data_IF_292188294739
#
_entry.id   IF_292188294739
#
_cell.length_a   1.000
_cell.length_b   1.000
_cell.length_c   1.000
_cell.angle_alpha   90.00
_cell.angle_beta   90.00
_cell.angle_gamma   90.00
#
_symmetry.space_group_name_H-M   'P 1'
#
loop_
_entity.id
_entity.type
_entity.pdbx_description
1 polymer ?
#
# COMPACT_ATOMS: atom_id res chain seq x y z
N UNK A 1 2.39 4.60 -11.47
CA UNK A 1 2.93 4.83 -12.56
C UNK A 1 4.39 5.93 -12.31
N UNK A 2 4.76 6.78 -11.31
CA UNK A 2 6.05 7.06 -11.27
C UNK A 2 6.91 6.62 -10.84
N UNK A 3 6.77 5.42 -10.34
CA UNK A 3 8.07 4.62 -9.97
C UNK A 3 8.44 3.36 -11.25
N UNK A 4 7.29 3.36 -11.54
CA UNK A 4 7.68 2.69 -12.90
C UNK A 4 8.35 2.72 -14.34
N UNK A 5 7.73 4.34 -14.56
CA UNK A 5 8.74 5.39 -15.25
C UNK A 5 10.37 5.38 -15.56
N UNK A 6 10.71 5.41 -14.19
CA UNK A 6 12.22 5.40 -13.90
C UNK A 6 12.51 4.23 -13.86
N UNK A 7 11.81 3.12 -14.17
CA UNK A 7 12.92 1.30 -14.74
C UNK A 7 12.64 1.14 -15.86
N UNK A 8 11.34 2.35 -16.51
CA UNK A 8 11.69 1.84 -18.37
C UNK A 8 13.02 2.53 -18.76
N UNK A 9 13.84 1.29 -19.42
CA UNK A 9 15.00 1.76 -20.26
C UNK A 9 14.65 3.06 -21.64
N UNK A 10 13.83 3.11 -21.96
CA UNK A 10 13.06 4.29 -22.65
C UNK A 10 11.41 4.82 -22.63
N UNK A 11 11.40 5.67 -21.40
CA UNK A 11 10.14 6.14 -21.03
C UNK A 11 9.21 7.06 -21.51
N UNK A 12 8.74 6.71 -23.10
CA UNK A 12 7.85 7.66 -23.70
C UNK A 12 6.43 7.48 -23.10
N UNK A 13 5.51 8.57 -23.10
CA UNK A 13 4.40 8.55 -22.70
C UNK A 13 2.95 7.38 -23.74
N UNK A 14 3.38 7.51 -24.53
CA UNK A 14 3.10 6.52 -25.53
C UNK A 14 3.06 5.10 -24.96
N UNK A 15 4.84 4.48 -24.59
CA UNK A 15 5.04 3.28 -24.39
C UNK A 15 4.22 2.98 -22.29
N UNK A 16 4.60 4.04 -21.47
CA UNK A 16 3.99 3.73 -20.77
C UNK A 16 2.59 3.85 -20.68
N UNK A 17 1.72 4.55 -21.19
CA UNK A 17 0.46 4.03 -21.26
C UNK A 17 0.06 2.63 -22.08
N UNK A 18 0.55 2.85 -22.96
CA UNK A 18 0.28 0.80 -23.88
C UNK A 18 0.76 -0.06 -22.65
N UNK A 19 1.79 0.19 -21.74
CA UNK A 19 2.22 -0.99 -20.94
C UNK A 19 1.00 -1.31 -19.92
N UNK A 20 0.74 0.36 -19.43
CA UNK A 20 -0.62 0.48 -18.15
C UNK A 20 -2.06 -0.72 -18.77
N UNK A 21 -2.19 0.07 -20.02
CA UNK A 21 -3.49 -0.63 -20.23
C UNK A 21 -2.98 -1.92 -20.68
N UNK A 22 -2.15 -3.06 -21.45
CA UNK A 22 -1.98 -3.91 -21.26
C UNK A 22 -1.91 -4.72 -19.89
N UNK A 23 -0.98 -4.54 -19.46
CA UNK A 23 -1.13 -4.65 -17.56
C UNK A 23 -2.80 -4.87 -16.45
N UNK A 24 -3.50 -3.55 -17.29
CA UNK A 24 -4.62 -3.73 -16.73
C UNK A 24 -5.67 -4.67 -17.25
N UNK A 25 -5.73 -4.74 -18.68
CA UNK A 25 -6.51 -5.90 -19.21
C UNK A 25 -5.82 -7.21 -19.00
N UNK A 26 -4.65 -7.54 -18.70
CA UNK A 26 -4.15 -8.99 -18.27
C UNK A 26 -4.86 -8.87 -16.86
N UNK A 27 -4.64 -7.98 -16.02
CA UNK A 27 -5.52 -7.71 -14.54
C UNK A 27 -6.70 -8.39 -14.49
N UNK A 28 -7.68 -7.58 -15.02
CA UNK A 28 -9.01 -7.76 -15.70
C UNK A 28 -9.59 -9.08 -16.12
N UNK A 29 -8.92 -9.34 -17.30
CA UNK A 29 -9.37 -10.97 -17.42
C UNK A 29 -8.79 -12.08 -16.39
N UNK A 30 -7.79 -11.74 -15.73
CA UNK A 30 -7.03 -12.76 -14.34
C UNK A 30 -8.59 -12.85 -13.65
N UNK A 31 -8.56 -11.51 -12.98
CA UNK A 31 -9.53 -11.69 -12.22
C UNK A 31 -11.05 -11.90 -12.34
N UNK A 32 -11.52 -11.27 -13.57
CA UNK A 32 -12.90 -11.88 -14.34
C UNK A 32 -13.09 -13.36 -14.61
N UNK A 33 -11.77 -13.70 -14.84
CA UNK A 33 -11.88 -15.38 -14.94
C UNK A 33 -12.44 -16.18 -14.17
N UNK A 34 -11.41 -15.67 -13.01
CA UNK A 34 -11.11 -16.39 -11.88
C UNK A 34 -12.88 -16.32 -11.01
N UNK A 35 -13.45 -14.83 -10.79
CA UNK A 35 -14.17 -14.65 -10.51
C UNK A 35 -15.99 -15.59 -11.05
N UNK A 36 -15.36 -15.22 -12.71
CA UNK A 36 -16.56 -15.93 -13.25
C UNK A 36 -16.60 -17.50 -13.03
N UNK A 37 -15.43 -18.08 -12.99
CA UNK A 37 -15.31 -18.93 -12.94
C UNK A 37 -15.25 -19.86 -11.20
N UNK A 38 -15.34 -18.79 -10.48
CA UNK A 38 -15.70 -19.07 -9.06
C UNK A 38 -16.82 -19.27 -8.50
N UNK A 39 -17.46 -18.21 -9.60
CA UNK A 39 -19.21 -17.79 -8.98
C UNK A 39 -20.30 -19.18 -9.66
N UNK A 40 -19.87 -19.56 -11.11
CA UNK A 40 -20.45 -20.49 -11.48
C UNK A 40 -20.55 -21.81 -10.95
N UNK A 41 -19.05 -22.21 -10.25
CA UNK A 41 -18.96 -23.11 -9.14
C UNK A 41 -19.08 -23.36 -8.19
N UNK A 42 -19.37 -22.48 -7.33
CA UNK A 42 -19.63 -22.13 -6.13
C UNK A 42 -21.04 -21.45 -5.34
N UNK A 43 -20.93 -20.51 -6.30
CA UNK A 43 -22.45 -19.29 -6.56
C UNK A 43 -23.23 -19.51 -5.30
N UNK A 44 -24.08 -20.67 -5.29
CA UNK A 44 -24.75 -20.80 -3.94
C UNK A 44 -24.11 -21.09 -2.46
N UNK A 45 -22.96 -21.44 -2.56
CA UNK A 45 -22.20 -21.32 -1.17
C UNK A 45 -21.69 -20.12 -0.93
N UNK A 46 -21.33 -19.42 -2.14
CA UNK A 46 -20.22 -18.37 -1.87
C UNK A 46 -21.10 -16.57 -1.26
N UNK A 47 -22.51 -17.32 -1.75
CA UNK A 47 -23.76 -15.70 -1.54
C UNK A 47 -24.26 -16.46 -0.27
N UNK A 48 -24.11 -17.49 0.13
CA UNK A 48 -24.63 -17.64 1.30
C UNK A 48 -24.25 -18.19 2.64
N UNK A 49 -22.60 -18.10 2.12
CA UNK A 49 -21.75 -18.55 3.63
C UNK A 49 -21.20 -17.28 4.16
N UNK A 50 -21.21 -17.28 5.77
CA UNK A 50 -21.14 -15.88 6.19
C UNK A 50 -19.90 -15.38 6.19
N UNK A 51 -18.97 -16.03 6.13
CA UNK A 51 -17.43 -15.52 5.31
C UNK A 51 -17.47 -15.48 3.96
N UNK A 52 -18.38 -14.96 3.09
CA UNK A 52 -18.16 -15.18 1.95
C UNK A 52 -17.40 -14.77 0.78
N UNK A 53 -16.21 -13.97 1.66
CA UNK A 53 -14.77 -13.87 0.97
C UNK A 53 -13.95 -15.22 0.46
N UNK A 54 -13.76 -15.95 1.82
CA UNK A 54 -13.05 -16.91 1.10
C UNK A 54 -13.08 -18.22 0.99
N UNK A 55 -12.88 -18.16 -0.66
CA UNK A 55 -13.16 -19.47 -1.42
C UNK A 55 -12.92 -21.22 -0.43
N UNK A 56 -11.89 -20.87 -0.41
CA UNK A 56 -11.44 -22.18 0.15
C UNK A 56 -12.52 -22.67 1.48
N UNK A 57 -13.20 -21.92 2.22
CA UNK A 57 -13.87 -21.79 3.00
C UNK A 57 -14.93 -22.99 2.44
N UNK A 58 -15.76 -22.70 1.09
CA UNK A 58 -16.59 -23.58 0.68
C UNK A 58 -16.33 -24.87 0.19
N UNK A 59 -15.24 -25.70 0.50
CA UNK A 59 -14.72 -26.84 0.72
C UNK A 59 -14.89 -27.50 1.46
N UNK A 60 -14.73 -28.73 1.37
CA UNK A 60 -15.29 -29.59 2.74
C UNK A 60 -13.56 -29.71 3.59
N UNK A 61 -14.25 -29.66 4.65
CA UNK A 61 -12.85 -29.86 5.85
C UNK A 61 -11.60 -30.57 5.56
N UNK A 62 -12.30 -31.91 5.10
CA UNK A 62 -11.71 -33.43 4.74
C UNK A 62 -10.65 -33.33 3.16
N UNK A 63 -11.39 -32.02 2.60
CA UNK A 63 -10.51 -32.38 1.03
C UNK A 63 -9.26 -31.98 1.21
N UNK A 64 -8.59 -33.08 0.46
CA UNK A 64 -6.67 -32.85 0.81
C UNK A 64 -6.62 -32.02 -0.70
N UNK A 65 -7.02 -31.07 -1.39
CA UNK A 65 -6.98 -30.03 -2.81
C UNK A 65 -6.80 -29.18 -1.85
N UNK A 66 -8.21 -28.69 -0.94
CA UNK A 66 -8.13 -27.55 -0.14
C UNK A 66 -7.03 -27.11 0.50
N UNK A 67 -6.89 -28.20 1.60
CA UNK A 67 -5.55 -28.46 2.60
C UNK A 67 -4.01 -28.00 1.81
N UNK A 68 -3.97 -28.83 0.54
CA UNK A 68 -2.98 -28.55 -0.16
C UNK A 68 -2.44 -26.79 -0.75
N UNK A 69 -4.11 -26.35 -1.10
CA UNK A 69 -4.09 -25.33 -1.21
C UNK A 69 -3.85 -24.12 -0.30
N UNK A 70 -4.07 -24.09 0.62
CA UNK A 70 -3.84 -23.56 1.96
C UNK A 70 -2.30 -23.16 2.29
N UNK A 71 -1.87 -24.61 2.46
CA UNK A 71 -0.48 -24.68 2.45
C UNK A 71 0.29 -23.67 1.78
N UNK A 72 0.15 -23.75 0.57
CA UNK A 72 0.48 -23.43 -0.36
C UNK A 72 0.55 -21.47 -0.38
N UNK A 73 -0.27 -21.20 -0.09
CA UNK A 73 -0.71 -19.73 -0.54
C UNK A 73 -0.13 -19.11 0.84
N UNK A 74 0.18 -19.88 2.24
CA UNK A 74 0.55 -19.44 3.43
C UNK A 74 1.86 -19.25 3.37
N UNK A 75 2.97 -19.45 2.68
CA UNK A 75 4.25 -19.33 2.42
C UNK A 75 4.14 -17.35 0.94
N UNK A 76 2.99 -17.61 0.47
CA UNK A 76 2.95 -16.59 -0.35
C UNK A 76 2.53 -15.39 0.44
N UNK A 77 1.36 -15.58 1.19
CA UNK A 77 1.51 -14.50 2.08
C UNK A 77 2.54 -13.91 3.43
N UNK A 78 3.02 -15.07 3.62
CA UNK A 78 4.39 -14.38 4.45
C UNK A 78 5.56 -13.69 3.71
N UNK A 79 5.51 -13.84 2.60
CA UNK A 79 6.66 -13.22 1.60
C UNK A 79 5.81 -11.71 1.11
N UNK A 80 4.90 -12.22 1.10
CA UNK A 80 3.99 -11.15 0.47
C UNK A 80 3.95 -9.56 1.98
N UNK A 81 3.64 -10.46 2.84
CA UNK A 81 3.39 -9.69 4.44
C UNK A 81 4.77 -8.76 3.93
N UNK A 82 6.09 -9.36 3.74
CA UNK A 82 7.02 -8.44 4.92
C UNK A 82 7.50 -7.58 3.17
N UNK A 83 6.82 -7.97 1.96
CA UNK A 83 6.95 -6.71 1.15
C UNK A 83 6.06 -6.01 1.25
N UNK A 84 5.34 -6.00 1.46
CA UNK A 84 4.28 -4.79 1.83
C UNK A 84 4.76 -4.14 3.38
N UNK A 85 5.09 -4.60 4.19
CA UNK A 85 5.67 -4.09 5.73
C UNK A 85 7.12 -2.95 5.18
N UNK A 86 7.63 -3.46 4.57
CA UNK A 86 8.81 -2.23 3.77
C UNK A 86 8.41 -1.34 3.41
N UNK A 87 8.11 -1.07 2.33
CA UNK A 87 7.54 0.51 1.77
C UNK A 87 6.50 1.01 2.82
N UNK A 88 5.75 0.38 3.56
CA UNK A 88 4.33 1.00 4.88
C UNK A 88 5.58 1.49 5.90
N UNK A 89 6.52 0.57 6.42
CA UNK A 89 7.02 1.32 7.47
C UNK A 89 8.26 2.70 6.79
N UNK A 90 8.55 2.77 5.67
CA UNK A 90 9.03 3.56 4.98
C UNK A 90 8.54 5.27 4.94
N UNK A 91 7.44 4.85 4.50
CA UNK A 91 5.84 6.03 4.15
C UNK A 91 5.56 6.56 5.95
N UNK A 92 5.81 5.66 6.85
CA UNK A 92 5.51 5.91 8.12
C UNK A 92 6.81 6.80 8.64
N UNK A 93 7.55 6.25 9.16
CA UNK A 93 9.26 7.11 8.97
C UNK A 93 9.34 8.44 8.43
N UNK A 94 9.11 8.58 6.77
CA UNK A 94 9.10 9.95 6.75
C UNK A 94 8.11 10.86 7.08
N UNK A 95 6.95 10.41 7.13
CA UNK A 95 5.72 11.03 7.51
C UNK A 95 6.07 11.09 9.28
N UNK A 96 6.48 10.50 10.29
CA UNK A 96 7.02 11.16 11.40
C UNK A 96 8.31 11.99 11.44
N UNK A 97 9.12 11.97 10.12
CA UNK A 97 10.07 12.73 10.48
C UNK A 97 9.98 14.33 9.82
N UNK A 98 8.94 13.87 8.31
CA UNK A 98 8.13 15.44 8.27
C UNK A 98 7.63 16.44 9.02
N UNK A 99 6.37 15.68 10.44
CA UNK A 99 5.64 16.12 10.91
C UNK A 99 6.55 16.19 12.57
N UNK A 100 8.03 16.07 12.87
CA UNK A 100 8.44 16.43 13.87
C UNK A 100 9.96 16.51 13.59
N UNK A 101 9.94 17.72 12.90
CA UNK A 101 11.44 18.25 12.61
C UNK A 101 12.40 18.96 14.12
N UNK A 102 11.93 18.36 15.14
CA UNK A 102 12.79 18.56 16.19
C UNK A 102 13.72 17.22 16.05
N UNK A 103 13.47 16.45 15.48
CA UNK A 103 14.66 15.25 15.30
C UNK A 103 15.65 15.86 14.35
N UNK A 104 15.70 16.38 13.51
CA UNK A 104 16.89 16.76 12.36
C UNK A 104 17.48 17.60 12.89
N UNK A 105 17.93 18.20 14.19
CA UNK A 105 19.45 18.93 14.47
C UNK A 105 20.66 18.69 14.29
N UNK A 106 21.08 17.52 13.50
CA UNK A 106 22.36 17.09 13.53
C UNK A 106 22.22 16.83 11.60
N UNK A 107 21.60 16.53 10.64
CA UNK A 107 22.00 16.32 9.64
C UNK A 107 22.00 17.42 8.25
N UNK A 108 21.76 18.14 9.25
CA UNK A 108 22.33 19.97 7.82
C UNK A 108 23.28 20.26 7.41
N UNK A 109 24.46 19.38 8.36
CA UNK A 109 26.14 20.15 8.04
C UNK A 109 26.64 18.81 6.91
N UNK A 110 25.65 17.78 6.05
CA UNK A 110 26.29 17.04 5.06
C UNK A 110 25.94 17.91 3.29
N UNK A 111 25.95 18.97 3.80
CA UNK A 111 26.18 19.94 2.35
C UNK A 111 27.77 19.10 1.62
N UNK A 112 27.11 18.82 -0.26
CA UNK A 112 28.42 17.83 -1.23
C UNK A 112 29.58 18.58 -0.45
N UNK A 113 30.49 17.84 -1.21
CA UNK A 113 31.97 18.36 -1.37
C UNK A 113 31.86 18.56 -3.40
N UNK A 114 31.15 19.72 -3.49
CA UNK A 114 31.91 20.58 -4.50
C UNK A 114 33.34 19.99 -4.92
N UNK A 115 33.64 19.82 -6.31
CA UNK A 115 34.93 19.36 -6.33
C UNK A 115 35.95 20.99 -5.60
N UNK A 116 37.12 20.44 -4.88
CA UNK A 116 38.44 21.01 -5.39
C UNK A 116 39.65 20.51 -5.12
N UNK A 117 40.63 20.34 -5.70
CA UNK A 117 41.58 19.54 -5.74
C UNK A 117 42.54 19.65 -4.43
N UNK A 118 43.48 18.97 -4.86
CA UNK A 118 45.25 18.67 -4.04
C UNK A 118 45.62 18.66 -2.80
N UNK A 119 46.21 17.66 -2.80
CA UNK A 119 47.43 17.56 -2.30
C UNK A 119 47.84 16.33 -0.89
N UNK A 120 48.70 15.74 -0.92
CA UNK A 120 49.29 14.72 0.18
C UNK A 120 49.20 15.00 1.84
N UNK A 121 49.25 14.23 2.27
CA UNK A 121 49.98 13.89 3.52
C UNK A 121 49.89 13.38 5.05
N UNK A 122 49.96 12.16 5.35
CA UNK A 122 50.27 11.79 6.93
C UNK A 122 49.61 12.21 8.07
N UNK A 123 49.69 10.72 8.52
CA UNK A 123 49.28 10.63 9.70
C UNK A 123 48.88 11.09 11.37
N UNK A 124 47.48 10.62 11.55
CA UNK A 124 47.92 10.26 13.40
C UNK A 124 46.57 10.04 14.32
N UNK A 125 46.66 8.98 14.83
CA UNK A 125 45.48 9.08 16.07
C UNK A 125 44.33 8.52 15.88
N UNK A 126 43.70 7.23 16.40
CA UNK A 126 42.25 6.87 17.11
C UNK A 126 42.34 7.80 18.28
N UNK A 127 41.25 8.00 18.64
CA UNK A 127 39.94 7.17 19.55
C UNK A 127 39.10 8.13 19.27
N UNK A 128 37.55 7.94 18.06
CA UNK A 128 36.74 8.44 18.05
C UNK A 128 35.61 7.53 17.95
N UNK A 129 35.46 6.02 18.63
CA UNK A 129 34.32 5.11 18.31
C UNK A 129 32.95 5.08 19.14
N UNK A 130 32.84 6.43 19.85
CA UNK A 130 31.15 6.15 21.06
C UNK A 130 30.43 7.45 19.99
N UNK A 131 30.75 8.28 18.78
CA UNK A 131 29.47 9.25 18.79
C UNK A 131 28.56 8.56 17.23
N UNK A 132 29.31 7.47 16.58
CA UNK A 132 28.44 6.52 15.62
C UNK A 132 27.07 5.92 16.33
N UNK A 133 27.39 5.71 17.07
CA UNK A 133 26.41 4.31 18.03
C UNK A 133 25.35 4.86 18.39
N UNK A 134 25.11 6.29 18.69
CA UNK A 134 23.51 6.99 18.92
C UNK A 134 23.01 7.19 18.02
N UNK A 135 23.20 8.07 17.02
CA UNK A 135 22.75 8.60 15.68
C UNK A 135 22.17 6.95 14.97
N UNK A 136 22.46 5.83 14.91
CA UNK A 136 22.50 4.69 14.38
C UNK A 136 21.91 3.43 14.87
N UNK A 137 21.58 3.75 16.72
CA UNK A 137 20.57 3.57 17.30
C UNK A 137 19.49 3.99 17.31
N UNK A 138 19.46 5.20 17.20
CA UNK A 138 18.28 6.17 17.26
C UNK A 138 17.23 5.91 15.81
N UNK A 139 18.15 5.73 14.81
CA UNK A 139 17.59 4.93 13.63
C UNK A 139 16.99 3.63 13.53
N UNK A 140 17.82 2.54 14.41
CA UNK A 140 17.54 1.15 14.23
C UNK A 140 16.23 1.31 15.34
N UNK A 141 16.56 1.84 16.55
CA UNK A 141 15.25 1.88 17.42
C UNK A 141 13.95 2.29 16.85
N UNK A 142 14.07 3.64 16.57
CA UNK A 142 13.04 3.70 15.60
C UNK A 142 12.12 2.84 14.48
N UNK A 143 13.18 2.37 13.75
CA UNK A 143 12.77 1.18 12.86
C UNK A 143 11.83 0.14 12.97
N UNK A 144 12.90 -0.58 14.54
CA UNK A 144 12.19 -1.67 15.23
C UNK A 144 11.16 -1.76 15.93
N UNK A 145 10.85 -0.32 16.35
CA UNK A 145 9.29 -0.11 16.93
C UNK A 145 8.61 0.51 16.28
N UNK A 146 8.45 1.19 15.10
CA UNK A 146 7.92 1.41 13.98
C UNK A 146 7.22 -0.33 13.48
N UNK A 147 8.38 -1.03 13.29
CA UNK A 147 7.86 -2.53 12.40
C UNK A 147 6.59 -3.67 13.86
N UNK A 148 6.92 -3.32 15.00
CA UNK A 148 6.34 -3.92 15.73
C UNK A 148 5.22 -3.41 16.17
N UNK A 149 5.16 -1.94 15.92
CA UNK A 149 3.72 -1.34 16.06
C UNK A 149 2.77 -2.04 14.29
N UNK A 150 3.24 -1.63 13.83
CA UNK A 150 2.82 -2.26 12.60
C UNK A 150 2.17 -3.76 12.76
N UNK A 151 2.90 -4.38 13.16
CA UNK A 151 3.11 -6.30 13.33
C UNK A 151 1.76 -6.02 14.65
N UNK A 152 1.79 -5.42 15.18
CA UNK A 152 0.69 -5.29 16.57
C UNK A 152 -0.86 -4.36 15.75
N UNK A 153 -0.97 -3.55 14.87
CA UNK A 153 -1.92 -3.33 14.40
C UNK A 153 -2.17 -4.15 13.71
N UNK A 154 -1.41 -4.69 12.64
CA UNK A 154 -2.37 -5.88 11.94
C UNK A 154 -2.72 -6.91 12.35
N UNK A 155 -2.25 -7.58 13.84
CA UNK A 155 -2.90 -8.94 14.96
C UNK A 155 -4.17 -8.43 15.17
N UNK A 156 -4.07 -7.03 15.48
CA UNK A 156 -5.33 -6.61 16.30
C UNK A 156 -6.30 -6.46 15.31
N UNK A 157 -5.83 -6.01 13.96
CA UNK A 157 -7.18 -6.16 12.81
C UNK A 157 -7.59 -7.47 12.70
N UNK A 158 -6.71 -8.56 12.86
CA UNK A 158 -6.84 -10.05 12.64
C UNK A 158 -7.81 -10.51 13.21
N UNK A 159 -7.75 -10.12 14.53
CA UNK A 159 -8.26 -10.36 15.94
C UNK A 159 -9.98 -9.77 15.46
N UNK A 160 -10.14 -8.21 15.64
CA UNK A 160 -10.69 -7.35 15.55
C UNK A 160 -11.93 -7.96 14.61
N UNK A 161 -11.46 -8.24 13.22
CA UNK A 161 -12.05 -8.19 12.04
C UNK A 161 -12.73 -9.22 11.69
N UNK A 162 -13.68 -9.83 11.79
CA UNK A 162 -14.21 -10.91 11.40
C UNK A 162 -14.13 -11.39 9.75
N UNK A 163 -14.80 -10.20 9.50
CA UNK A 163 -14.91 -10.44 7.87
C UNK A 163 -13.73 -9.90 6.97
N UNK A 164 -12.94 -10.48 5.99
CA UNK A 164 -12.32 -10.28 5.07
C UNK A 164 -13.52 -9.27 3.96
N UNK A 165 -14.71 -9.61 3.75
CA UNK A 165 -14.93 -8.81 2.57
C UNK A 165 -15.36 -7.14 3.21
N UNK A 166 -15.68 -6.86 5.15
CA UNK A 166 -15.79 -5.92 5.62
C UNK A 166 -14.47 -5.34 5.38
N UNK A 167 -13.21 -5.58 5.43
CA UNK A 167 -12.08 -4.86 5.37
C UNK A 167 -11.37 -4.40 4.25
N UNK A 168 -12.00 -5.67 3.10
CA UNK A 168 -11.94 -5.03 1.73
C UNK A 168 -12.53 -3.92 1.27
N UNK A 169 -13.62 -3.86 1.81
CA UNK A 169 -14.45 -3.22 1.23
C UNK A 169 -14.31 -1.62 1.98
N UNK A 170 -14.04 -1.52 3.02
CA UNK A 170 -13.35 -0.22 4.05
C UNK A 170 -11.93 0.18 3.19
N UNK A 171 -11.05 -0.66 3.24
CA UNK A 171 -10.18 -0.38 2.48
C UNK A 171 -10.02 0.34 1.07
N UNK A 172 -11.01 -0.64 0.02
CA UNK A 172 -11.02 -0.32 -1.37
C UNK A 172 -11.91 1.10 -1.29
N UNK A 173 -13.18 0.87 -0.21
CA UNK A 173 -13.64 2.63 -0.70
C UNK A 173 -13.13 3.16 0.08
N UNK A 174 -12.39 3.74 0.86
CA UNK A 174 -11.67 4.76 1.33
C UNK A 174 -10.42 5.09 0.70
N UNK A 175 -9.06 4.07 0.68
CA UNK A 175 -7.83 4.28 0.21
C UNK A 175 -8.02 4.44 -1.55
N UNK A 176 -9.13 3.73 -1.95
CA UNK A 176 -8.88 3.39 -3.72
C UNK A 176 -9.46 4.84 -4.20
N UNK A 177 -10.74 5.40 -3.69
CA UNK A 177 -11.84 6.65 -3.70
C UNK A 177 -10.66 7.69 -3.40
N UNK A 178 -9.84 7.69 -2.23
CA UNK A 178 -8.72 9.45 -2.59
C UNK A 178 -8.23 8.89 -3.05
N UNK A 179 -7.10 7.56 -3.43
CA UNK A 179 -6.14 7.68 -4.41
C UNK A 179 -6.12 7.64 -6.01
N UNK A 180 -7.37 7.25 -6.05
CA UNK A 180 -7.48 7.36 -7.93
C UNK A 180 -8.34 8.62 -7.96
N UNK A 181 -9.47 8.69 -7.31
CA UNK A 181 -10.58 9.84 -7.97
C UNK A 181 -9.98 11.36 -7.05
N UNK A 182 -10.18 11.28 -5.67
CA UNK A 182 -9.83 12.33 -4.97
C UNK A 182 -8.37 13.44 -5.37
N UNK A 183 -7.59 12.44 -5.40
CA UNK A 183 -5.96 12.76 -5.25
C UNK A 183 -5.66 13.32 -6.65
N UNK A 184 -6.02 12.75 -8.08
CA UNK A 184 -6.05 13.12 -9.05
C UNK A 184 -6.80 14.41 -9.78
N UNK A 185 -7.96 14.30 -9.01
CA UNK A 185 -9.02 15.59 -9.32
C UNK A 185 -8.52 16.67 -8.46
N UNK A 186 -8.02 16.64 -7.06
CA UNK A 186 -7.77 17.70 -6.45
C UNK A 186 -6.04 18.24 -7.47
N UNK A 187 -5.51 17.71 -8.02
CA UNK A 187 -3.57 17.61 -8.85
C UNK A 187 -4.16 18.82 -10.07
N UNK A 188 -5.40 18.11 -10.68
CA UNK A 188 -5.91 18.93 -12.20
C UNK A 188 -6.46 20.17 -11.53
N UNK A 189 -7.43 20.27 -10.68
CA UNK A 189 -7.85 21.69 -10.14
C UNK A 189 -7.05 22.71 -9.72
N UNK A 190 -5.68 22.22 -8.96
CA UNK A 190 -4.64 22.86 -8.55
C UNK A 190 -3.76 23.14 -9.63
N UNK A 191 -3.26 22.38 -10.79
CA UNK A 191 -3.08 23.19 -11.95
C UNK A 191 -3.51 23.67 -13.25
N UNK A 192 -4.62 23.16 -13.52
CA UNK A 192 -5.26 23.80 -14.59
C UNK A 192 -6.45 24.84 -14.06
N UNK A 193 -6.61 25.16 -12.87
CA UNK A 193 -7.52 25.74 -12.14
C UNK A 193 -9.40 25.82 -12.78
N UNK A 194 -10.65 26.13 -12.07
CA UNK A 194 -11.66 25.62 -12.70
C UNK A 194 -12.03 26.09 -14.12
N UNK A 195 -11.67 25.17 -15.19
CA UNK A 195 -12.18 25.35 -16.61
C UNK A 195 -13.70 24.81 -16.64
N UNK A 196 -14.64 24.56 -17.96
CA UNK A 196 -15.62 23.96 -17.63
C UNK A 196 -15.19 22.33 -18.29
N UNK A 197 -14.09 21.93 -19.05
CA UNK A 197 -13.78 20.35 -19.00
C UNK A 197 -13.44 19.84 -17.69
N UNK A 198 -12.38 21.12 -16.82
CA UNK A 198 -11.81 20.39 -15.12
C UNK A 198 -12.93 20.13 -14.19
N UNK A 199 -14.41 21.03 -14.82
CA UNK A 199 -15.45 20.60 -14.00
C UNK A 199 -16.27 19.46 -13.98
N UNK A 200 -16.37 19.29 -15.34
CA UNK A 200 -16.93 17.87 -15.40
C UNK A 200 -16.31 16.88 -15.03
N UNK A 201 -14.89 16.38 -15.23
CA UNK A 201 -14.40 15.84 -15.01
C UNK A 201 -14.45 16.05 -13.28
N UNK A 202 -13.93 16.86 -12.43
CA UNK A 202 -14.27 16.72 -10.72
C UNK A 202 -15.49 16.34 -10.31
N UNK A 203 -16.92 16.77 -11.18
CA UNK A 203 -17.84 16.71 -11.15
C UNK A 203 -18.60 15.03 -11.04
N UNK A 204 -17.60 14.26 -12.20
CA UNK A 204 -17.27 12.76 -11.97
C UNK A 204 -16.58 12.03 -11.19
N UNK A 205 -15.70 12.41 -10.98
CA UNK A 205 -15.09 11.82 -9.51
C UNK A 205 -16.22 12.57 -8.23
N UNK A 206 -16.49 13.67 -8.37
CA UNK A 206 -17.21 13.51 -7.16
C UNK A 206 -18.17 12.27 -6.81
N UNK A 207 -18.88 12.59 -7.63
CA UNK A 207 -20.16 11.67 -7.21
C UNK A 207 -19.39 9.93 -7.49
N UNK A 208 -18.06 9.48 -8.03
CA UNK A 208 -17.25 7.98 -7.25
C UNK A 208 -17.30 8.41 -6.43
N UNK A 209 -16.54 9.30 -5.78
CA UNK A 209 -16.32 9.61 -4.24
C UNK A 209 -17.34 9.29 -3.61
N UNK A 210 -18.48 10.23 -3.79
CA UNK A 210 -19.55 9.84 -2.96
C UNK A 210 -20.02 8.34 -2.77
N UNK A 211 -20.28 7.61 -4.03
CA UNK A 211 -20.52 6.23 -3.95
C UNK A 211 -19.38 5.46 -3.37
N UNK A 212 -18.12 5.75 -3.57
CA UNK A 212 -17.33 4.88 -2.78
C UNK A 212 -17.24 4.75 -1.20
N UNK A 213 -17.37 6.41 -0.89
CA UNK A 213 -17.65 6.87 0.50
C UNK A 213 -18.82 6.44 1.27
N UNK A 214 -20.00 6.33 0.26
CA UNK A 214 -20.89 5.80 1.05
C UNK A 214 -20.92 3.94 0.90
N UNK A 215 -20.67 3.29 -0.01
CA UNK A 215 -20.02 2.16 0.55
C UNK A 215 -19.37 1.79 1.51
N UNK A 216 -17.89 2.41 1.90
CA UNK A 216 -17.15 2.53 2.80
C UNK A 216 -17.72 2.20 4.10
N UNK A 217 -18.91 3.61 4.02
CA UNK A 217 -19.50 3.73 5.21
C UNK A 217 -20.54 2.67 5.64
N UNK A 218 -21.10 2.39 4.67
CA UNK A 218 -21.76 0.88 4.34
C UNK A 218 -20.89 -0.30 5.28
N UNK A 219 -20.59 -0.85 4.20
CA UNK A 219 -19.58 -1.80 5.31
C UNK A 219 -18.85 -1.48 6.80
N UNK A 220 -18.70 -0.35 7.15
CA UNK A 220 -18.51 0.19 8.21
C UNK A 220 -19.36 -0.27 9.48
N UNK A 221 -20.24 0.58 9.18
CA UNK A 221 -22.00 0.03 9.56
C UNK A 221 -22.00 -1.15 10.41
N UNK A 222 -22.06 -2.02 8.91
CA UNK A 222 -21.87 -3.69 8.92
C UNK A 222 -21.08 -4.55 10.05
N UNK A 223 -20.15 -3.52 9.96
CA UNK A 223 -18.60 -4.06 11.12
C UNK A 223 -19.18 -4.11 11.95
N UNK A 224 -20.16 -2.60 13.03
CA UNK A 224 -20.47 -2.52 14.04
C UNK A 224 -21.61 -3.13 14.76
N UNK A 225 -22.58 -3.46 14.01
CA UNK A 225 -23.18 -4.18 13.81
C UNK A 225 -23.37 -5.89 14.41
N UNK A 226 -21.99 -6.16 13.71
CA UNK A 226 -21.64 -7.70 14.28
C UNK A 226 -20.42 -7.79 14.69
N UNK A 227 -19.76 -6.95 15.27
CA UNK A 227 -18.80 -6.82 16.58
C UNK A 227 -19.49 -6.39 17.97
#
# INVERSE_FOLDING_TARGET
>A
VFPVNSELANPTVKRSNKMLISATICMLVAYGAVGAFGYHLWGGGLLTAKDGADVLSCWPSNSVLATIARVAMTPMLIVCSVLCLNPARENILRLMLAAFPSMDGSRRNRSEPLLNGTSNGQEEASPAHSSETAASRVSKTAYTTTTLLLCVICALCAIAVPSLVDLLGVLGGFCAVMLIFVFPACVLCLHEGLTLRSGVITVAFLVFTVIGLYSAVESLVQFFKRS
#
